data_IF_006834713327
#
_entry.id   IF_006834713327
#
_cell.length_a   1.000
_cell.length_b   1.000
_cell.length_c   1.000
_cell.angle_alpha   90.00
_cell.angle_beta   90.00
_cell.angle_gamma   90.00
#
_symmetry.space_group_name_H-M   'P 1'
#
loop_
_entity.id
_entity.type
_entity.pdbx_description
1 polymer ?
#
# COMPACT_ATOMS: atom_id res chain seq x y z
N UNK A 1 -1.22 16.81 -14.23
CA UNK A 1 -0.10 15.51 -13.99
C UNK A 1 -1.62 14.26 -13.42
N UNK A 2 -1.44 13.08 -14.11
CA UNK A 2 -2.04 11.95 -13.67
C UNK A 2 -1.55 11.87 -12.60
N UNK A 3 -2.37 11.73 -11.67
CA UNK A 3 -2.24 10.92 -10.33
C UNK A 3 -2.24 9.83 -10.76
N UNK A 4 -0.66 9.13 -10.38
CA UNK A 4 -0.59 7.69 -10.60
C UNK A 4 -1.22 6.93 -9.01
N UNK A 5 -2.50 6.26 -9.10
CA UNK A 5 -3.07 5.26 -8.33
C UNK A 5 -2.25 4.34 -8.00
N UNK A 6 -1.43 4.19 -6.55
CA UNK A 6 -1.29 2.86 -6.30
C UNK A 6 -2.13 2.05 -6.31
N UNK A 7 -1.73 1.13 -6.63
CA UNK A 7 -2.30 -0.48 -5.83
C UNK A 7 -2.30 -0.98 -4.98
N UNK A 8 -3.48 -1.62 -4.56
CA UNK A 8 -3.19 -1.75 -2.55
C UNK A 8 -1.72 -3.05 -2.52
N UNK A 9 -1.58 -3.73 -3.52
CA UNK A 9 -0.36 -4.19 -3.55
C UNK A 9 0.89 -3.85 -3.64
N UNK A 10 0.79 -2.86 -4.77
CA UNK A 10 2.18 -1.78 -4.05
C UNK A 10 2.16 -1.38 -3.49
N UNK A 11 1.11 -0.38 -2.48
CA UNK A 11 1.08 -0.24 -1.02
C UNK A 11 1.51 -1.46 0.30
N UNK A 12 1.37 -2.34 0.38
CA UNK A 12 1.66 -3.48 0.82
C UNK A 12 3.02 -3.93 1.41
N UNK A 13 3.69 -4.01 -0.16
CA UNK A 13 5.02 -4.34 -0.49
C UNK A 13 5.72 -3.03 0.13
N UNK A 14 5.39 -1.80 -0.07
CA UNK A 14 6.09 -0.61 0.44
C UNK A 14 5.96 -0.42 1.85
N UNK A 15 4.56 -1.12 2.75
CA UNK A 15 5.22 -1.32 4.09
C UNK A 15 5.77 -2.38 4.49
N UNK A 16 5.82 -3.72 4.09
CA UNK A 16 6.90 -4.59 4.31
C UNK A 16 8.20 -4.00 4.19
N UNK A 17 8.31 -3.00 3.43
CA UNK A 17 9.95 -2.67 2.86
C UNK A 17 10.24 -2.13 4.60
N UNK A 18 9.10 -1.15 4.90
CA UNK A 18 9.54 -0.61 5.93
C UNK A 18 9.86 -1.35 7.52
N UNK A 19 8.78 -1.98 7.42
CA UNK A 19 9.00 -3.46 8.89
C UNK A 19 9.86 -4.30 8.69
N UNK A 20 10.95 -4.31 7.32
CA UNK A 20 11.96 -5.57 7.24
C UNK A 20 13.13 -4.49 7.14
N UNK A 21 13.31 -3.41 8.06
CA UNK A 21 14.80 -2.63 8.24
C UNK A 21 14.57 -1.36 7.41
N UNK A 22 14.24 -0.86 6.68
CA UNK A 22 14.07 0.62 5.61
C UNK A 22 13.38 1.34 6.68
N UNK A 23 14.25 2.25 7.23
CA UNK A 23 13.24 3.67 7.79
C UNK A 23 11.54 4.09 6.05
N UNK A 24 10.92 4.46 6.82
CA UNK A 24 9.89 5.09 6.45
C UNK A 24 10.50 5.75 5.49
N UNK A 25 11.06 7.30 5.58
CA UNK A 25 11.36 7.91 5.11
C UNK A 25 12.30 7.57 4.09
N UNK A 26 13.01 6.60 3.73
CA UNK A 26 13.93 5.99 2.55
C UNK A 26 13.24 5.25 1.82
N UNK A 27 11.99 4.88 2.47
CA UNK A 27 10.92 4.27 1.54
C UNK A 27 9.85 5.22 0.69
N UNK A 28 10.14 6.09 1.55
CA UNK A 28 8.91 7.01 1.14
C UNK A 28 9.49 8.13 -0.28
N UNK A 29 11.15 8.01 0.08
CA UNK A 29 12.15 8.73 -0.84
C UNK A 29 11.97 8.24 -2.29
N UNK A 30 12.30 6.29 -1.83
CA UNK A 30 12.73 5.57 -3.29
C UNK A 30 11.32 5.93 -3.59
N UNK A 31 10.11 5.61 -3.17
CA UNK A 31 8.75 5.64 -4.21
C UNK A 31 7.83 6.84 -4.40
N UNK A 32 8.68 8.04 -4.14
CA UNK A 32 8.57 9.20 -4.63
C UNK A 32 7.49 9.55 -3.85
N UNK A 33 6.43 8.65 -2.59
CA UNK A 33 5.71 9.12 -1.88
C UNK A 33 5.87 10.39 -0.32
N UNK A 34 4.75 10.89 -0.10
CA UNK A 34 4.78 11.90 1.27
C UNK A 34 4.94 10.45 2.71
N UNK A 35 5.47 11.12 3.26
CA UNK A 35 5.70 10.17 4.46
C UNK A 35 4.23 10.45 5.44
N UNK A 36 3.43 11.00 5.15
CA UNK A 36 2.16 11.27 5.35
C UNK A 36 1.16 10.44 4.81
N UNK A 37 1.34 9.97 3.49
CA UNK A 37 0.88 9.18 2.63
C UNK A 37 1.18 7.77 3.51
N UNK A 38 2.35 7.67 3.74
CA UNK A 38 3.39 5.90 4.07
C UNK A 38 1.71 5.54 5.40
N UNK A 39 2.21 6.73 6.19
CA UNK A 39 1.62 7.01 7.48
C UNK A 39 -0.45 5.98 7.04
N UNK A 40 -0.67 6.82 6.50
CA UNK A 40 -2.00 7.12 5.88
C UNK A 40 -2.30 5.01 6.06
N UNK A 41 -1.15 4.85 4.71
CA UNK A 41 -1.18 3.55 4.56
C UNK A 41 -1.54 2.56 5.46
N UNK A 42 -0.11 2.91 6.19
CA UNK A 42 0.14 2.16 7.52
C UNK A 42 -1.11 1.71 8.47
N UNK A 43 -1.92 2.83 8.65
CA UNK A 43 -2.65 2.94 9.36
C UNK A 43 -4.04 1.82 8.77
N UNK A 44 -4.24 2.18 7.16
CA UNK A 44 -5.23 1.50 6.79
C UNK A 44 -5.17 -0.21 6.50
N UNK A 45 -3.86 -0.54 5.85
CA UNK A 45 -3.53 -1.49 5.32
C UNK A 45 -2.41 -2.39 6.51
N UNK A 46 -1.68 -1.31 7.08
CA UNK A 46 -0.37 -2.16 8.12
C UNK A 46 -1.01 -3.38 8.76
N UNK A 47 -2.23 -4.25 9.13
CA UNK A 47 -2.28 -4.89 9.41
C UNK A 47 -2.58 -5.89 8.26
N UNK A 48 -2.58 -5.60 7.20
CA UNK A 48 -3.39 -6.72 5.77
C UNK A 48 -1.96 -7.13 5.50
N UNK A 49 -2.38 -8.91 5.74
CA UNK A 49 -1.14 -9.63 5.05
C UNK A 49 -0.97 -9.17 3.85
N UNK A 50 0.05 -9.73 2.34
CA UNK A 50 -0.18 -9.38 1.16
C UNK A 50 -1.28 -10.58 0.42
N UNK A 51 -1.74 -11.83 0.93
CA UNK A 51 -2.95 -12.57 1.11
C UNK A 51 -3.94 -12.05 1.08
N UNK A 52 -4.23 -11.30 1.93
CA UNK A 52 -5.67 -10.07 2.48
C UNK A 52 -5.90 -9.07 1.89
N UNK A 53 -4.31 -8.29 0.96
CA UNK A 53 -4.65 -7.71 -0.23
C UNK A 53 -5.26 -8.28 -1.36
N UNK A 54 -4.46 -9.24 -1.91
CA UNK A 54 -4.71 -9.90 -3.09
C UNK A 54 -6.68 -10.36 -3.11
N UNK A 55 -6.99 -10.92 -1.70
CA UNK A 55 -8.46 -11.09 -1.22
C UNK A 55 -9.29 -9.86 -1.79
N UNK A 56 -8.69 -8.91 -1.30
CA UNK A 56 -9.58 -7.63 -0.97
C UNK A 56 -9.70 -7.23 -1.93
N UNK A 57 -8.69 -6.68 -3.34
CA UNK A 57 -8.84 -6.79 -4.55
C UNK A 57 -10.05 -7.35 -5.55
N UNK A 58 -10.02 -9.23 -5.03
CA UNK A 58 -10.74 -9.74 -5.80
C UNK A 58 -12.27 -9.38 -5.28
N UNK A 59 -12.25 -9.48 -4.07
CA UNK A 59 -13.83 -8.83 -3.29
C UNK A 59 -14.32 -7.28 -4.18
N UNK A 60 -12.96 -6.41 -3.92
CA UNK A 60 -13.44 -5.29 -5.01
C UNK A 60 -14.12 -5.33 -5.88
N UNK A 61 -13.50 -6.48 -6.64
CA UNK A 61 -13.44 -6.34 -8.41
C UNK A 61 -15.27 -7.48 -8.71
N UNK A 62 -15.24 -8.20 -7.92
CA UNK A 62 -16.69 -8.79 -7.22
C UNK A 62 -18.06 -7.84 -7.57
N UNK A 63 -17.53 -6.62 -6.14
CA UNK A 63 -18.99 -5.87 -6.13
C UNK A 63 -18.96 -4.51 -6.87
N UNK A 64 -18.16 -4.81 -7.71
CA UNK A 64 -17.88 -3.47 -8.86
C UNK A 64 -18.44 -3.91 -10.13
N UNK A 65 -18.75 -5.56 -10.39
CA UNK A 65 -19.50 -6.16 -11.66
C UNK A 65 -20.71 -6.54 -11.02
N UNK A 66 -21.27 -6.32 -10.29
CA UNK A 66 -22.65 -6.10 -9.19
C UNK A 66 -23.39 -4.99 -9.31
#
# INVERSE_FOLDING_TARGET
>A
MKRKVQSVEEIIRILRQADGGETAQAVCREHKISEQTFYRWKQKYGGMDLADAKRFKELEKENREL
#
